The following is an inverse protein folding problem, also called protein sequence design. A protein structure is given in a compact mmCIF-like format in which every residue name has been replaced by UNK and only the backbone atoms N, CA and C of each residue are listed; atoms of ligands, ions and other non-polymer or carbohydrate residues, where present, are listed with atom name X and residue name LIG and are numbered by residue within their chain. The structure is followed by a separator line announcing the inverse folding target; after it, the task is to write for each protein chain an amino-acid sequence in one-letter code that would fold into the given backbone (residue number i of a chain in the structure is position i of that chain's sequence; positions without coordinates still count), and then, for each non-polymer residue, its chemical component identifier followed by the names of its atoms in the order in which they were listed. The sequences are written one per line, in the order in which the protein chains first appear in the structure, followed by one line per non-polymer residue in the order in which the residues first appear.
data_IF_096035771388
#
_entry.id   IF_096035771388
#
_cell.length_a   1.000
_cell.length_b   1.000
_cell.length_c   1.000
_cell.angle_alpha   90.00
_cell.angle_beta   90.00
_cell.angle_gamma   90.00
#
_symmetry.space_group_name_H-M   'P 1'
#
loop_
_entity.id
_entity.type
_entity.pdbx_description
1 polymer ?
#
# COMPACT_ATOMS: atom_id res chain seq x y z
N UNK A 1 34.18 24.71 -8.42
CA UNK A 1 32.85 24.87 -8.47
C UNK A 1 32.58 25.41 -9.72
N UNK A 2 32.56 24.44 -10.88
CA UNK A 2 32.03 25.15 -12.23
C UNK A 2 30.84 25.88 -12.13
N UNK A 3 30.37 26.65 -11.97
CA UNK A 3 29.71 27.54 -12.22
C UNK A 3 28.22 27.14 -13.42
N UNK A 4 27.27 26.63 -12.98
CA UNK A 4 26.02 26.35 -13.83
C UNK A 4 25.94 27.78 -14.06
N UNK A 5 26.51 28.31 -15.30
CA UNK A 5 26.44 29.55 -15.82
C UNK A 5 25.09 29.68 -16.74
N UNK A 6 23.88 30.91 -16.11
CA UNK A 6 23.06 31.68 -17.16
C UNK A 6 23.01 31.17 -18.40
N UNK A 7 24.39 31.72 -19.27
CA UNK A 7 24.77 31.81 -20.47
C UNK A 7 24.37 30.00 -21.11
N UNK A 8 24.40 29.35 -20.58
CA UNK A 8 24.83 27.89 -21.18
C UNK A 8 23.40 27.54 -21.32
N UNK A 9 22.95 27.09 -22.58
CA UNK A 9 21.77 26.02 -23.41
C UNK A 9 22.19 24.78 -22.82
N UNK A 10 21.41 24.51 -21.79
CA UNK A 10 21.55 22.96 -20.82
C UNK A 10 20.30 22.01 -21.88
N UNK A 11 20.82 21.46 -22.40
CA UNK A 11 19.63 20.29 -22.80
C UNK A 11 19.44 18.86 -21.95
N UNK A 12 18.32 18.05 -21.83
CA UNK A 12 18.51 17.18 -21.11
C UNK A 12 19.88 16.10 -21.07
N UNK A 13 20.22 15.68 -22.43
CA UNK A 13 21.63 15.01 -22.18
C UNK A 13 23.03 15.88 -21.69
N UNK A 14 22.98 17.08 -21.91
CA UNK A 14 24.24 17.76 -21.11
C UNK A 14 24.21 17.93 -19.74
N UNK A 15 23.21 17.74 -19.09
CA UNK A 15 22.66 18.25 -17.19
C UNK A 15 23.11 16.39 -17.09
N UNK A 16 22.29 15.77 -17.87
CA UNK A 16 22.70 14.54 -17.39
C UNK A 16 23.34 13.93 -17.19
N UNK A 17 24.59 14.17 -17.95
CA UNK A 17 26.37 13.80 -18.22
C UNK A 17 27.26 14.31 -17.03
N UNK A 18 26.60 16.04 -17.03
CA UNK A 18 27.53 16.93 -15.92
C UNK A 18 26.83 16.49 -14.40
N UNK A 19 25.74 15.68 -13.96
CA UNK A 19 25.25 15.44 -13.11
C UNK A 19 25.78 14.46 -12.74
N UNK A 20 25.90 13.31 -13.43
CA UNK A 20 26.53 11.61 -13.55
C UNK A 20 27.92 12.06 -12.98
N UNK A 21 28.54 13.00 -13.74
CA UNK A 21 29.88 13.38 -13.23
C UNK A 21 30.31 13.62 -11.66
N UNK A 22 29.32 14.47 -11.41
CA UNK A 22 29.58 15.81 -10.38
C UNK A 22 29.14 14.37 -9.05
N UNK A 23 28.16 13.72 -9.34
CA UNK A 23 27.38 12.58 -8.38
C UNK A 23 28.82 11.32 -8.36
N UNK A 24 29.22 11.33 -9.11
CA UNK A 24 30.68 10.49 -9.23
C UNK A 24 31.62 10.68 -8.66
N UNK A 25 31.91 11.77 -8.34
CA UNK A 25 32.93 12.83 -8.01
C UNK A 25 32.31 13.33 -6.24
N UNK A 26 31.57 12.93 -5.88
CA UNK A 26 30.63 12.81 -4.67
C UNK A 26 30.76 11.55 -3.97
N UNK A 27 31.06 10.83 -4.84
CA UNK A 27 31.23 8.98 -4.21
C UNK A 27 29.73 8.34 -4.35
N UNK A 28 28.62 8.90 -4.66
CA UNK A 28 27.34 8.43 -4.95
C UNK A 28 27.64 7.18 -5.76
N UNK A 29 26.98 6.19 -5.14
CA UNK A 29 26.94 4.63 -5.95
C UNK A 29 26.06 4.52 -7.53
N UNK A 30 25.47 5.42 -7.63
CA UNK A 30 24.10 5.09 -8.26
C UNK A 30 24.04 6.71 -9.09
N UNK A 31 24.97 7.02 -9.66
CA UNK A 31 25.14 8.43 -9.85
C UNK A 31 24.19 9.07 -11.47
N UNK A 32 24.50 7.97 -12.22
CA UNK A 32 23.45 8.07 -13.82
C UNK A 32 21.89 8.22 -12.80
N UNK A 33 21.43 6.87 -12.42
CA UNK A 33 20.20 6.49 -11.85
C UNK A 33 19.33 7.60 -11.51
N UNK A 34 20.50 8.20 -9.95
CA UNK A 34 20.40 9.15 -9.44
C UNK A 34 19.79 10.99 -10.65
N UNK A 35 20.34 10.51 -11.18
CA UNK A 35 20.34 11.81 -11.93
C UNK A 35 19.34 11.95 -12.81
N UNK A 36 19.02 10.75 -13.11
CA UNK A 36 17.89 10.53 -13.95
C UNK A 36 16.23 10.49 -13.34
N UNK A 37 16.06 10.18 -12.16
CA UNK A 37 15.36 9.93 -11.44
C UNK A 37 14.70 11.46 -11.11
N UNK A 38 15.59 12.06 -10.70
CA UNK A 38 15.85 13.93 -9.87
C UNK A 38 15.20 14.79 -11.45
N UNK A 39 16.00 14.34 -12.39
CA UNK A 39 15.54 14.79 -13.96
C UNK A 39 14.00 14.64 -14.28
N UNK A 40 13.44 13.50 -14.11
CA UNK A 40 12.55 12.92 -14.17
C UNK A 40 10.85 13.53 -13.46
N UNK A 41 11.59 13.54 -12.32
CA UNK A 41 10.45 14.57 -11.46
C UNK A 41 10.48 16.19 -11.92
N UNK A 42 11.30 16.31 -11.94
CA UNK A 42 11.68 17.43 -12.49
C UNK A 42 10.53 17.94 -13.81
N UNK A 43 10.68 17.03 -15.10
CA UNK A 43 10.11 17.16 -16.20
C UNK A 43 8.55 16.30 -15.99
N UNK A 44 8.68 15.85 -14.93
CA UNK A 44 6.92 15.34 -15.07
C UNK A 44 6.59 13.92 -16.12
N UNK A 45 7.89 13.26 -15.97
CA UNK A 45 8.36 12.17 -17.18
C UNK A 45 8.51 11.04 -16.69
N UNK A 46 8.71 9.48 -17.31
CA UNK A 46 9.46 8.38 -17.06
C UNK A 46 10.44 8.84 -17.73
N UNK A 47 11.62 7.61 -17.01
CA UNK A 47 12.96 7.20 -17.34
C UNK A 47 13.19 7.32 -18.56
N UNK A 48 12.40 6.48 -19.49
CA UNK A 48 12.38 6.15 -21.27
C UNK A 48 12.17 7.18 -21.79
N UNK A 49 11.32 8.56 -21.15
CA UNK A 49 10.55 9.60 -22.20
C UNK A 49 11.85 10.43 -22.21
N UNK A 50 13.13 10.35 -21.13
CA UNK A 50 14.51 11.31 -20.83
C UNK A 50 14.85 10.58 -22.37
N UNK A 51 15.07 9.31 -23.39
CA UNK A 51 15.74 9.18 -24.08
C UNK A 51 15.40 9.40 -25.49
N UNK A 52 14.12 9.98 -25.69
CA UNK A 52 13.64 10.83 -26.87
C UNK A 52 13.75 12.00 -26.56
N UNK A 53 14.14 12.74 -25.56
CA UNK A 53 13.98 13.91 -24.90
C UNK A 53 15.29 14.92 -24.84
N UNK A 54 16.49 13.96 -25.67
CA UNK A 54 18.02 14.00 -25.10
C UNK A 54 18.36 15.74 -25.84
N UNK A 55 17.82 16.24 -26.77
CA UNK A 55 17.85 17.81 -27.34
C UNK A 55 17.32 18.83 -27.02
N UNK A 56 16.05 18.11 -26.06
CA UNK A 56 15.13 19.29 -25.24
C UNK A 56 15.84 20.38 -24.36
N UNK A 57 15.93 21.56 -24.62
CA UNK A 57 16.56 22.65 -23.42
C UNK A 57 15.22 22.58 -22.75
N UNK A 58 15.85 22.46 -21.11
CA UNK A 58 15.76 22.63 -20.14
C UNK A 58 15.06 24.52 -19.92
N UNK A 59 14.06 24.89 -19.51
CA UNK A 59 13.80 26.33 -18.92
C UNK A 59 14.01 26.30 -18.01
N UNK A 60 14.13 27.89 -17.33
CA UNK A 60 15.36 28.41 -15.96
C UNK A 60 14.18 27.94 -15.32
N UNK A 61 13.32 27.62 -14.79
CA UNK A 61 12.72 27.03 -13.64
C UNK A 61 12.89 25.54 -13.33
N UNK A 62 12.56 24.77 -14.77
CA UNK A 62 13.25 23.01 -14.62
C UNK A 62 14.85 23.09 -14.14
N UNK A 63 15.87 24.36 -14.22
CA UNK A 63 16.88 23.94 -14.52
C UNK A 63 17.42 24.60 -12.62
N UNK A 64 16.40 25.55 -12.21
CA UNK A 64 16.54 25.97 -10.61
C UNK A 64 16.11 24.70 -10.04
N UNK A 65 15.32 24.04 -9.84
CA UNK A 65 14.33 23.17 -9.63
C UNK A 65 15.39 22.05 -9.70
N UNK A 66 15.85 21.61 -10.55
CA UNK A 66 17.11 20.36 -10.97
C UNK A 66 18.40 20.46 -10.04
N UNK A 67 18.52 22.09 -10.44
CA UNK A 67 19.85 22.31 -9.09
C UNK A 67 19.81 22.23 -7.65
N UNK A 68 18.27 22.96 -7.24
CA UNK A 68 18.12 22.24 -6.18
C UNK A 68 17.90 20.83 -5.36
N UNK A 69 17.92 20.06 -6.37
CA UNK A 69 17.46 18.60 -6.51
C UNK A 69 19.04 17.69 -6.21
N UNK A 70 19.77 18.33 -7.23
CA UNK A 70 21.19 18.10 -7.54
C UNK A 70 22.05 18.38 -5.59
N UNK A 71 21.85 19.76 -5.27
CA UNK A 71 22.66 19.94 -4.51
C UNK A 71 22.06 19.51 -3.25
N UNK A 72 20.96 18.92 -3.01
CA UNK A 72 20.18 17.99 -1.94
C UNK A 72 21.21 16.59 -2.09
N UNK A 73 20.89 15.97 -2.95
CA UNK A 73 21.41 14.75 -3.77
C UNK A 73 22.84 14.50 -3.18
N UNK A 74 23.38 15.59 -3.46
CA UNK A 74 25.03 15.48 -3.30
C UNK A 74 25.26 15.90 -1.68
N UNK A 75 24.74 15.64 -0.94
CA UNK A 75 24.83 16.43 0.61
C UNK A 75 23.81 14.84 1.12
N UNK A 76 24.12 13.37 0.13
CA UNK A 76 23.56 12.59 1.14
C UNK A 76 21.85 12.34 1.12
N UNK A 77 20.84 13.29 0.92
CA UNK A 77 19.44 13.48 1.28
C UNK A 77 18.89 12.50 0.36
N UNK A 78 18.34 11.06 0.78
CA UNK A 78 17.77 10.05 -0.14
C UNK A 78 16.72 10.60 -1.26
N UNK A 79 16.94 9.97 -2.24
CA UNK A 79 16.57 10.25 -3.43
C UNK A 79 14.92 10.58 -3.12
N UNK A 80 13.95 9.81 -2.68
CA UNK A 80 12.58 9.98 -2.52
C UNK A 80 12.15 10.77 -1.43
N UNK A 81 13.04 11.58 -0.74
CA UNK A 81 12.92 12.90 0.19
C UNK A 81 13.13 13.91 -0.25
N UNK A 82 13.64 13.93 -1.62
CA UNK A 82 14.28 14.56 -2.67
C UNK A 82 12.70 14.97 -3.19
N UNK A 83 12.15 13.84 -4.02
CA UNK A 83 11.18 13.96 -5.09
C UNK A 83 9.85 13.56 -3.48
N UNK A 84 9.72 13.51 -2.98
CA UNK A 84 8.44 13.40 -2.39
C UNK A 84 7.80 12.24 -1.99
N UNK A 85 8.24 11.16 -3.28
CA UNK A 85 7.24 10.32 -3.45
C UNK A 85 8.43 8.94 -3.18
N UNK A 86 7.50 7.24 -3.02
CA UNK A 86 7.90 6.45 -3.35
C UNK A 86 7.39 5.40 -4.13
N UNK A 87 7.65 4.44 -5.03
CA UNK A 87 6.99 3.37 -5.25
C UNK A 87 6.66 2.45 -3.94
N UNK A 88 5.86 1.97 -3.59
CA UNK A 88 5.88 0.69 -2.97
C UNK A 88 4.48 -0.83 -3.68
N UNK A 89 4.95 -1.63 -3.74
CA UNK A 89 4.39 -2.34 -4.57
C UNK A 89 3.94 -1.65 -6.04
N UNK A 90 2.36 -1.60 -6.05
CA UNK A 90 1.84 -0.24 -7.38
C UNK A 90 1.49 0.85 -7.27
N UNK A 91 1.91 1.60 -6.24
CA UNK A 91 1.03 2.50 -5.59
C UNK A 91 2.72 3.81 -5.10
N UNK A 92 2.21 4.95 -5.29
CA UNK A 92 2.91 5.98 -5.09
C UNK A 92 2.80 6.07 -3.33
N UNK A 93 3.50 6.56 -2.99
CA UNK A 93 3.49 6.98 -1.67
C UNK A 93 3.85 8.35 -1.37
N UNK A 94 3.31 9.12 -0.79
CA UNK A 94 4.40 10.53 -0.47
C UNK A 94 5.39 10.07 0.92
N UNK A 95 6.44 10.24 1.22
CA UNK A 95 7.89 10.22 1.96
C UNK A 95 8.57 11.87 2.09
N UNK A 96 8.00 11.82 3.84
CA UNK A 96 8.76 12.98 4.02
C UNK A 96 10.09 12.10 4.93
N UNK A 97 11.31 13.16 5.59
CA UNK A 97 11.71 13.22 6.38
C UNK A 97 11.37 12.38 8.12
N UNK A 98 10.43 12.35 7.88
CA UNK A 98 9.02 11.81 9.42
C UNK A 98 9.34 10.16 9.51
N UNK A 99 9.21 9.67 8.15
CA UNK A 99 8.87 8.21 7.70
C UNK A 99 10.43 7.81 7.49
N UNK A 100 9.98 6.38 8.06
CA UNK A 100 11.17 5.30 6.87
C UNK A 100 10.79 5.03 5.21
N UNK A 101 11.74 5.58 4.14
CA UNK A 101 11.28 4.98 3.24
C UNK A 101 11.02 3.48 3.09
N UNK A 102 9.69 3.15 2.01
CA UNK A 102 9.49 1.65 2.20
C UNK A 102 10.20 1.20 1.43
N UNK A 103 10.65 -0.37 1.56
CA UNK A 103 11.67 -0.92 1.04
C UNK A 103 10.85 -1.90 0.28
N UNK A 104 11.92 -2.42 -0.81
CA UNK A 104 10.79 -3.37 -1.72
C UNK A 104 10.80 -4.90 -1.17
N UNK A 105 11.66 -5.07 0.05
CA UNK A 105 11.30 -6.69 0.78
C UNK A 105 10.02 -6.44 1.94
N UNK A 106 9.71 -5.43 2.23
CA UNK A 106 8.22 -5.09 2.49
C UNK A 106 7.32 -5.39 1.95
N UNK A 107 7.42 -5.25 0.72
CA UNK A 107 6.58 -5.98 -0.13
C UNK A 107 6.31 -7.64 0.22
N UNK A 108 7.00 -8.38 -0.23
CA UNK A 108 6.96 -9.05 0.57
C UNK A 108 6.00 -9.88 1.41
N UNK A 109 5.70 -9.30 3.03
CA UNK A 109 5.22 -9.15 3.86
C UNK A 109 3.96 -8.94 3.53
N UNK A 110 3.28 -7.63 2.58
CA UNK A 110 1.99 -7.84 2.69
C UNK A 110 1.33 -8.83 1.54
N UNK A 111 2.24 -9.35 0.40
CA UNK A 111 1.98 -10.49 0.02
C UNK A 111 1.90 -11.71 0.90
N UNK A 112 2.64 -12.40 1.40
CA UNK A 112 2.08 -13.40 2.50
C UNK A 112 0.73 -13.36 3.23
N UNK A 113 0.76 -11.69 3.96
CA UNK A 113 -0.45 -11.75 4.46
C UNK A 113 -1.58 -11.43 3.52
N UNK A 114 -1.79 -11.01 2.37
CA UNK A 114 -2.70 -11.29 1.50
C UNK A 114 -2.88 -12.57 1.41
N UNK A 115 -2.29 -13.21 0.76
CA UNK A 115 -2.32 -14.69 0.64
C UNK A 115 -2.78 -15.98 1.77
N UNK A 116 -2.48 -15.29 3.32
CA UNK A 116 -3.13 -16.06 3.95
C UNK A 116 -4.33 -15.84 4.42
N UNK A 117 -4.41 -14.85 4.16
CA UNK A 117 -6.22 -14.20 3.95
C UNK A 117 -7.15 -15.29 2.94
N UNK A 118 -6.60 -14.82 1.35
CA UNK A 118 -7.18 -15.33 0.64
C UNK A 118 -6.76 -16.76 -0.27
N UNK A 119 -5.83 -17.37 0.45
CA UNK A 119 -5.01 -18.51 -0.47
C UNK A 119 -4.72 -18.27 -1.79
N UNK A 120 -4.24 -16.63 -1.85
CA UNK A 120 -4.05 -16.41 -3.72
C UNK A 120 -3.11 -15.43 -3.82
N UNK A 121 -2.12 -15.83 -4.65
CA UNK A 121 -1.25 -14.79 -5.25
C UNK A 121 -1.29 -13.56 -5.30
N UNK A 122 -0.45 -12.49 -5.44
CA UNK A 122 -0.93 -11.01 -6.00
C UNK A 122 -1.32 -11.38 -7.18
N UNK A 123 -0.84 -11.45 -8.14
CA UNK A 123 -1.08 -12.11 -9.47
C UNK A 123 -2.24 -12.79 -9.83
N UNK A 124 -2.85 -13.33 -9.02
CA UNK A 124 -4.16 -14.37 -8.90
C UNK A 124 -5.15 -12.88 -8.69
N UNK A 125 -4.85 -12.21 -7.54
CA UNK A 125 -5.62 -10.97 -7.33
C UNK A 125 -5.83 -9.88 -8.74
N UNK A 126 -4.73 -9.38 -8.84
CA UNK A 126 -4.75 -8.52 -9.86
C UNK A 126 -5.64 -9.03 -11.39
N UNK A 127 -5.32 -10.32 -11.35
CA UNK A 127 -6.22 -10.77 -12.79
C UNK A 127 -7.96 -10.57 -12.51
N UNK A 128 -8.18 -11.15 -11.43
CA UNK A 128 -9.47 -11.27 -10.70
C UNK A 128 -10.01 -9.90 -10.62
N UNK A 129 -9.20 -8.81 -10.18
CA UNK A 129 -9.60 -7.58 -10.27
C UNK A 129 -10.01 -6.63 -11.66
N UNK A 130 -9.06 -7.23 -12.59
CA UNK A 130 -8.61 -6.75 -13.91
C UNK A 130 -10.27 -7.10 -14.60
N UNK A 131 -10.97 -8.24 -14.51
CA UNK A 131 -11.79 -8.94 -15.12
C UNK A 131 -12.99 -8.73 -14.33
N UNK A 132 -12.83 -8.61 -12.87
CA UNK A 132 -14.37 -7.65 -12.15
C UNK A 132 -14.63 -6.12 -12.50
N UNK A 133 -13.24 -5.47 -12.90
CA UNK A 133 -13.79 -3.99 -13.72
C UNK A 133 -14.09 -4.42 -15.06
N UNK A 134 -13.62 -4.92 -15.87
CA UNK A 134 -13.83 -5.56 -17.23
C UNK A 134 -15.72 -6.09 -17.57
N UNK A 135 -16.01 -6.75 -16.31
CA UNK A 135 -17.00 -6.78 -16.09
C UNK A 135 -17.64 -5.58 -15.68
N UNK A 136 -17.64 -4.87 -15.08
CA UNK A 136 -18.11 -3.65 -14.40
C UNK A 136 -18.77 -2.11 -15.72
N UNK A 137 -17.38 -2.57 -16.36
CA UNK A 137 -17.21 -1.83 -17.54
C UNK A 137 -18.50 -2.22 -18.86
N UNK A 138 -18.42 -3.46 -18.93
CA UNK A 138 -19.42 -4.34 -19.94
C UNK A 138 -20.85 -3.79 -19.52
N UNK A 139 -20.98 -4.36 -18.13
CA UNK A 139 -22.45 -3.83 -17.41
C UNK A 139 -22.65 -2.52 -17.60
N UNK A 140 -21.78 -1.70 -17.34
CA UNK A 140 -22.27 -0.09 -17.65
C UNK A 140 -22.45 0.00 -18.85
N UNK A 141 -21.46 -0.42 -19.96
CA UNK A 141 -22.23 -0.41 -21.20
C UNK A 141 -23.88 -1.11 -21.78
N UNK A 142 -23.83 -2.29 -21.23
CA UNK A 142 -25.45 -2.79 -21.44
C UNK A 142 -26.13 -1.83 -20.77
N UNK A 143 -26.40 -1.40 -19.45
CA UNK A 143 -27.51 -0.59 -19.19
C UNK A 143 -27.50 1.12 -20.16
N UNK A 144 -26.62 1.40 -20.43
CA UNK A 144 -26.36 2.41 -21.19
C UNK A 144 -27.05 2.00 -22.58
N UNK A 145 -26.90 0.67 -23.33
CA UNK A 145 -27.58 0.90 -24.30
C UNK A 145 -28.96 0.56 -24.49
N UNK A 146 -29.40 -0.47 -22.98
CA UNK A 146 -30.76 -0.66 -22.57
C UNK A 146 -31.86 0.81 -22.61
N UNK A 147 -31.22 1.52 -21.81
CA UNK A 147 -31.56 2.95 -21.82
C UNK A 147 -32.19 3.29 -22.95
N UNK A 148 -31.18 3.67 -24.23
CA UNK A 148 -31.18 4.48 -25.39
C UNK A 148 -31.79 3.92 -26.27
N UNK A 149 -32.09 2.40 -26.27
CA UNK A 149 -32.80 1.29 -27.04
C UNK A 149 -34.07 1.28 -26.34
N UNK A 150 -34.56 1.26 -25.06
CA UNK A 150 -36.02 1.65 -24.44
C UNK A 150 -36.18 3.40 -24.88
N UNK A 151 -35.48 4.00 -25.01
CA UNK A 151 -36.13 5.58 -25.74
C UNK A 151 -36.43 5.71 -27.14
N UNK A 152 -35.81 4.67 -28.03
CA UNK A 152 -36.04 4.61 -29.68
C UNK A 152 -36.79 3.83 -29.85
N UNK A 153 -37.38 2.57 -29.40
CA UNK A 153 -38.21 1.70 -29.07
C UNK A 153 -39.85 1.85 -28.98
N UNK A 154 -39.80 3.33 -28.00
CA UNK A 154 -41.14 4.10 -28.02
C UNK A 154 -42.03 5.17 -28.88
N UNK A 155 -40.72 5.11 -30.07
CA UNK A 155 -41.20 6.12 -31.25
C UNK A 155 -41.12 5.24 -32.41
N UNK A 156 -40.07 3.90 -32.75
CA UNK A 156 -39.90 2.96 -33.55
C UNK A 156 -40.54 2.10 -34.21
N UNK A 157 -41.93 2.36 -35.40
CA UNK A 157 -42.33 1.76 -35.79
C UNK A 157 -41.53 0.52 -37.03
N UNK A 158 -40.63 0.69 -37.13
CA UNK A 158 -40.06 0.05 -38.02
C UNK A 158 -39.33 -1.82 -37.49
N UNK A 159 -40.31 -2.83 -37.74
CA UNK A 159 -39.80 -3.82 -37.32
C UNK A 159 -38.65 -4.50 -37.20
N UNK A 160 -37.77 -3.64 -37.87
CA UNK A 160 -36.29 -4.84 -38.18
C UNK A 160 -35.34 -3.72 -37.78
N UNK A 161 -35.31 -2.78 -37.33
CA UNK A 161 -34.87 -1.65 -36.76
C UNK A 161 -34.82 -2.11 -35.39
N UNK A 162 -36.53 -2.18 -35.03
CA UNK A 162 -36.66 -3.10 -33.42
C UNK A 162 -35.66 -3.87 -33.27
N UNK A 163 -35.71 -4.71 -34.03
CA UNK A 163 -34.99 -6.70 -34.38
C UNK A 163 -33.47 -6.25 -34.06
N UNK A 164 -32.91 -4.76 -34.56
CA UNK A 164 -31.02 -4.61 -34.84
C UNK A 164 -30.93 -4.39 -33.40
N UNK A 165 -31.73 -3.44 -32.91
CA UNK A 165 -31.59 -2.75 -31.89
C UNK A 165 -31.26 -3.98 -30.24
N UNK A 166 -32.76 -4.56 -30.20
CA UNK A 166 -32.82 -5.85 -29.14
C UNK A 166 -31.38 -6.64 -29.38
N UNK A 167 -31.08 -7.14 -30.66
CA UNK A 167 -29.63 -7.84 -31.32
C UNK A 167 -28.90 -7.60 -30.66
N UNK A 168 -28.05 -5.96 -30.93
CA UNK A 168 -27.18 -5.19 -30.25
C UNK A 168 -26.89 -5.48 -28.64
N UNK A 169 -28.26 -4.90 -27.64
CA UNK A 169 -28.28 -5.32 -26.16
C UNK A 169 -27.96 -6.66 -26.54
N UNK A 170 -28.98 -7.77 -26.57
CA UNK A 170 -28.03 -9.43 -26.46
C UNK A 170 -26.64 -9.32 -26.54
N UNK A 171 -25.70 -8.91 -27.71
CA UNK A 171 -24.52 -9.50 -27.99
C UNK A 171 -24.14 -8.21 -26.76
N UNK A 172 -24.19 -7.39 -26.27
CA UNK A 172 -23.19 -6.54 -25.11
C UNK A 172 -23.86 -7.25 -23.95
N UNK A 173 -24.85 -8.01 -23.41
CA UNK A 173 -24.95 -8.61 -22.26
C UNK A 173 -24.21 -9.97 -22.30
N UNK A 174 -24.06 -10.45 -23.48
CA UNK A 174 -23.21 -11.78 -23.57
C UNK A 174 -21.58 -11.29 -23.54
N UNK A 175 -20.96 -10.11 -23.73
CA UNK A 175 -19.70 -10.02 -23.43
C UNK A 175 -19.33 -9.53 -21.79
N UNK A 176 -20.68 -8.69 -21.38
CA UNK A 176 -20.60 -8.66 -20.60
C UNK A 176 -20.40 -9.57 -18.86
N UNK A 177 -21.35 -11.20 -19.60
CA UNK A 177 -21.46 -11.97 -19.05
C UNK A 177 -20.37 -13.38 -18.83
N UNK A 178 -19.47 -12.52 -20.09
CA UNK A 178 -18.50 -13.67 -20.47
C UNK A 178 -17.16 -13.02 -19.62
N UNK A 179 -17.05 -11.24 -19.14
CA UNK A 179 -16.04 -10.97 -18.22
C UNK A 179 -16.09 -11.19 -16.66
N UNK A 180 -17.63 -11.17 -16.47
CA UNK A 180 -17.95 -11.53 -14.94
C UNK A 180 -17.58 -13.27 -14.92
N UNK A 181 -17.94 -14.20 -15.92
CA UNK A 181 -17.68 -15.65 -15.89
C UNK A 181 -15.95 -15.47 -15.24
N UNK A 182 -15.35 -14.76 -16.15
CA UNK A 182 -13.64 -14.62 -16.17
C UNK A 182 -13.42 -13.99 -14.67
N UNK A 183 -14.23 -13.29 -13.99
CA UNK A 183 -13.98 -12.56 -12.89
C UNK A 183 -14.38 -13.71 -11.80
N UNK A 184 -15.15 -14.99 -11.86
CA UNK A 184 -15.23 -15.86 -11.08
C UNK A 184 -16.50 -15.20 -9.98
N UNK A 185 -17.29 -14.18 -10.90
CA UNK A 185 -19.25 -13.47 -10.65
C UNK A 185 -20.22 -14.14 -10.71
N UNK A 186 -20.68 -14.93 -10.10
CA UNK A 186 -21.76 -15.50 -10.15
C UNK A 186 -23.02 -14.32 -10.21
N UNK A 187 -23.56 -13.88 -11.65
CA UNK A 187 -24.69 -12.77 -11.39
C UNK A 187 -25.90 -13.93 -10.99
N UNK A 188 -26.02 -13.66 -9.38
CA UNK A 188 -27.97 -13.93 -9.25
C UNK A 188 -28.29 -13.68 -9.63
N UNK A 189 -29.61 -13.72 -10.15
CA UNK A 189 -31.17 -13.33 -10.50
C UNK A 189 -31.38 -11.94 -9.76
N UNK A 190 -31.65 -10.77 -10.26
CA UNK A 190 -32.32 -9.43 -9.97
C UNK A 190 -33.25 -10.02 -8.19
N UNK A 191 -32.99 -9.77 -6.94
CA UNK A 191 -33.84 -10.05 -6.22
C UNK A 191 -34.91 -8.72 -6.19
N UNK A 192 -36.10 -9.36 -6.91
CA UNK A 192 -37.05 -8.65 -7.23
C UNK A 192 -37.80 -8.09 -6.00
N UNK A 193 -37.46 -8.21 -4.60
CA UNK A 193 -37.88 -7.88 -3.21
C UNK A 193 -37.33 -7.00 -2.58
N UNK A 194 -36.97 -5.57 -2.70
CA UNK A 194 -37.08 -4.66 -1.70
C UNK A 194 -37.15 -3.41 -2.28
N UNK A 195 -38.19 -2.60 -2.63
CA UNK A 195 -38.23 -1.10 -2.82
C UNK A 195 -38.41 -0.38 -1.31
N UNK A 196 -37.96 0.18 -0.52
CA UNK A 196 -38.14 0.94 0.71
C UNK A 196 -39.00 2.25 -0.12
N UNK A 197 -40.07 1.71 0.76
CA UNK A 197 -41.21 3.01 0.99
C UNK A 197 -40.82 4.13 1.80
N UNK A 198 -40.68 5.57 1.83
CA UNK A 198 -40.45 6.77 2.27
C UNK A 198 -40.85 6.71 3.62
N UNK A 199 -39.33 7.28 3.85
CA UNK A 199 -39.15 7.82 5.60
C UNK A 199 -39.82 8.65 6.22
N UNK A 200 -40.95 8.53 6.78
CA UNK A 200 -41.35 9.65 7.58
C UNK A 200 -40.31 10.56 9.04
N UNK A 201 -40.39 12.19 9.38
CA UNK A 201 -39.84 12.99 9.82
C UNK A 201 -39.30 12.54 11.19
N UNK A 202 -37.80 13.09 11.24
CA UNK A 202 -38.06 14.17 12.62
C UNK A 202 -37.70 13.95 14.02
N UNK A 203 -36.16 14.33 14.63
CA UNK A 203 -35.90 14.95 15.65
C UNK A 203 -34.84 15.33 15.93
N UNK A 204 -34.07 16.57 15.96
CA UNK A 204 -33.19 16.91 16.42
C UNK A 204 -32.59 16.72 17.78
N UNK A 205 -31.65 16.33 18.51
CA UNK A 205 -30.98 16.86 19.79
C UNK A 205 -29.56 16.25 19.95
N UNK A 206 -28.87 17.65 20.08
CA UNK A 206 -27.16 17.49 20.14
C UNK A 206 -26.47 17.31 21.50
N UNK A 207 -25.27 17.43 21.43
CA UNK A 207 -24.68 16.04 21.52
C UNK A 207 -23.76 16.73 23.17
N UNK A 208 -22.86 15.85 23.63
CA UNK A 208 -21.81 15.60 24.17
C UNK A 208 -20.94 14.17 24.41
N UNK A 209 -19.76 14.07 24.11
CA UNK A 209 -19.43 13.00 24.80
C UNK A 209 -18.58 12.11 23.66
N UNK A 210 -17.49 11.69 23.87
CA UNK A 210 -16.75 10.67 22.94
C UNK A 210 -17.87 9.95 21.26
N UNK A 211 -17.19 9.76 20.80
CA UNK A 211 -17.95 9.22 19.41
C UNK A 211 -18.17 8.01 19.99
N UNK A 212 -19.72 8.27 19.49
CA UNK A 212 -20.17 6.45 19.46
C UNK A 212 -20.47 5.93 18.66
N UNK A 213 -20.18 4.27 18.85
CA UNK A 213 -19.92 3.17 18.04
C UNK A 213 -20.92 3.43 16.25
N UNK A 214 -22.17 4.47 16.02
CA UNK A 214 -22.68 4.38 15.21
C UNK A 214 -22.45 4.91 13.80
N UNK A 215 -20.97 5.81 13.72
CA UNK A 215 -20.84 6.25 12.00
C UNK A 215 -19.42 5.31 11.50
N UNK A 216 -19.78 4.44 12.05
CA UNK A 216 -18.20 3.56 10.77
C UNK A 216 -19.29 2.97 9.68
N UNK A 217 -19.78 3.45 8.51
CA UNK A 217 -20.35 2.73 7.08
C UNK A 217 -20.19 1.38 7.40
N UNK A 218 -20.63 0.40 6.86
CA UNK A 218 -21.27 -0.93 7.24
C UNK A 218 -20.05 -1.52 6.00
N UNK A 219 -19.03 -2.61 6.79
CA UNK A 219 -17.82 -3.23 5.72
C UNK A 219 -18.75 -3.80 4.94
N UNK A 220 -18.05 -3.41 3.09
CA UNK A 220 -18.02 -4.30 2.66
C UNK A 220 -17.80 -5.92 2.52
N UNK A 221 -18.76 -6.97 2.54
CA UNK A 221 -18.48 -8.36 2.84
C UNK A 221 -17.88 -8.97 1.70
N UNK A 222 -16.55 -9.48 2.14
CA UNK A 222 -15.84 -10.80 1.32
C UNK A 222 -16.09 -12.28 2.14
N UNK A 223 -16.94 -12.44 1.19
CA UNK A 223 -17.41 -14.01 1.76
C UNK A 223 -17.89 -14.40 3.06
N UNK A 224 -18.20 -13.26 4.16
CA UNK A 224 -19.38 -13.42 5.06
C UNK A 224 -18.36 -12.26 6.53
N UNK A 225 -17.09 -12.28 6.41
CA UNK A 225 -16.71 -11.36 7.26
C UNK A 225 -15.59 -10.17 6.93
N UNK A 226 -15.95 -8.94 7.54
CA UNK A 226 -14.79 -8.45 7.07
C UNK A 226 -13.24 -8.46 7.99
N UNK A 227 -12.27 -7.79 7.62
CA UNK A 227 -10.84 -8.54 8.14
C UNK A 227 -10.30 -7.31 8.67
N UNK A 228 -9.96 -7.47 9.97
CA UNK A 228 -9.22 -6.05 10.89
C UNK A 228 -8.12 -6.53 11.08
N UNK A 229 -7.23 -5.21 10.79
CA UNK A 229 -5.93 -5.25 10.03
C UNK A 229 -5.30 -4.36 11.23
N UNK A 230 -4.35 -4.89 12.01
CA UNK A 230 -3.59 -3.76 12.77
C UNK A 230 -2.57 -3.57 11.98
N UNK A 231 -1.65 -2.65 11.94
CA UNK A 231 -0.28 -2.17 11.84
C UNK A 231 0.47 -1.40 12.39
N UNK A 232 1.44 -1.88 13.28
CA UNK A 232 2.32 -1.33 14.78
C UNK A 232 3.58 -0.88 13.98
N UNK A 233 3.70 0.92 14.20
CA UNK A 233 5.15 1.59 13.64
C UNK A 233 4.84 1.55 11.64
N UNK A 234 3.73 1.89 11.74
CA UNK A 234 2.81 2.08 10.24
C UNK A 234 3.76 3.24 9.31
N UNK A 235 4.65 3.83 10.35
CA UNK A 235 5.13 4.82 9.24
C UNK A 235 4.63 5.70 8.02
N UNK A 236 4.84 5.31 6.79
CA UNK A 236 4.19 6.00 6.03
C UNK A 236 2.68 5.71 5.83
N UNK A 237 2.07 4.62 6.35
CA UNK A 237 1.20 3.57 5.95
C UNK A 237 1.11 2.08 5.10
N UNK A 238 2.95 2.43 4.34
CA UNK A 238 2.60 1.53 2.67
C UNK A 238 2.67 -0.11 3.87
N UNK A 239 2.42 -0.39 4.51
CA UNK A 239 1.81 -2.42 5.07
C UNK A 239 0.44 -1.83 5.00
N UNK A 240 -0.17 -1.09 5.73
CA UNK A 240 -1.54 -1.27 6.42
C UNK A 240 -2.15 -0.69 4.67
N UNK A 241 -1.90 0.29 4.28
CA UNK A 241 -2.72 1.36 3.03
C UNK A 241 -2.45 0.41 1.91
N UNK A 242 -1.64 -0.77 1.81
CA UNK A 242 -1.34 -1.65 0.93
C UNK A 242 -2.11 -2.71 0.86
N UNK A 243 -2.36 -3.45 1.86
CA UNK A 243 -3.53 -4.48 2.41
C UNK A 243 -4.70 -3.76 2.01
N UNK A 244 -4.76 -2.81 2.37
CA UNK A 244 -6.60 -2.01 2.17
C UNK A 244 -7.09 -1.87 1.24
N UNK A 245 -5.62 -1.70 -0.12
CA UNK A 245 -6.11 -1.72 -1.08
C UNK A 245 -6.02 -3.58 -2.08
N UNK A 246 -5.44 -4.37 -1.73
CA UNK A 246 -5.33 -5.78 -1.98
C UNK A 246 -6.72 -6.16 -1.36
N UNK A 247 -7.42 -6.40 -0.46
CA UNK A 247 -8.50 -6.91 0.14
C UNK A 247 -9.88 -6.03 0.50
N UNK A 248 -10.48 -5.45 -0.21
CA UNK A 248 -11.28 -4.64 -0.37
C UNK A 248 -12.86 -4.41 0.57
N UNK A 249 -12.81 -5.65 1.48
CA UNK A 249 -13.50 -5.85 2.85
C UNK A 249 -12.97 -6.02 3.98
N UNK A 250 -11.84 -5.45 3.90
CA UNK A 250 -11.05 -5.41 5.43
C UNK A 250 -10.52 -3.54 5.54
N UNK A 251 -10.83 -3.41 6.58
CA UNK A 251 -10.59 -2.55 7.63
C UNK A 251 -9.05 -2.40 8.53
N UNK A 252 -8.98 -1.29 8.78
CA UNK A 252 -7.00 -1.28 9.50
C UNK A 252 -7.08 -0.10 10.46
N UNK A 253 -6.35 -0.53 11.43
CA UNK A 253 -6.04 0.31 12.81
C UNK A 253 -4.25 0.58 12.26
N UNK A 254 -4.08 1.83 11.72
CA UNK A 254 -2.24 2.51 11.92
C UNK A 254 -2.10 3.21 12.98
N UNK A 255 -1.03 1.98 14.07
CA UNK A 255 -0.47 2.72 15.49
C UNK A 255 1.26 3.03 14.83
N UNK A 256 1.47 4.39 15.50
CA UNK A 256 2.42 4.76 15.18
C UNK A 256 2.92 5.98 16.72
N UNK A 257 4.07 6.24 16.80
CA UNK A 257 4.36 7.04 18.53
C UNK A 257 4.44 8.47 17.70
N UNK A 258 5.09 8.32 16.56
CA UNK A 258 5.34 9.98 15.78
C UNK A 258 4.07 10.45 15.18
N UNK A 259 3.10 11.25 15.68
CA UNK A 259 2.24 11.71 14.93
C UNK A 259 2.69 12.47 13.83
N UNK A 260 3.75 12.94 13.51
CA UNK A 260 4.44 13.57 11.75
C UNK A 260 4.18 11.74 11.01
N UNK A 261 4.70 11.10 11.53
CA UNK A 261 4.18 9.44 10.85
C UNK A 261 2.70 9.64 10.71
N UNK A 262 1.74 9.51 11.47
CA UNK A 262 0.42 9.36 11.17
C UNK A 262 -0.03 10.51 10.18
N UNK A 263 0.70 11.52 10.16
CA UNK A 263 -0.15 12.59 9.16
C UNK A 263 0.16 12.27 7.97
N UNK A 264 1.22 11.42 7.80
CA UNK A 264 1.78 11.19 6.23
C UNK A 264 1.06 10.23 6.12
N UNK A 265 0.89 9.33 6.79
CA UNK A 265 0.00 7.79 6.39
C UNK A 265 -1.47 8.32 6.29
N UNK A 266 -1.99 9.02 6.91
CA UNK A 266 -3.54 9.43 6.73
C UNK A 266 -3.49 10.74 5.23
N UNK A 267 -2.36 11.35 5.03
CA UNK A 267 -2.29 11.99 3.38
C UNK A 267 -2.26 10.80 2.39
N UNK A 268 -1.68 9.38 3.19
CA UNK A 268 -1.40 8.31 1.54
C UNK A 268 -2.49 7.51 1.72
N UNK A 269 -3.50 7.09 3.14
CA UNK A 269 -4.57 6.78 2.98
C UNK A 269 -5.92 7.53 2.05
N UNK A 270 -5.97 8.75 1.99
CA UNK A 270 -6.21 9.57 1.15
C UNK A 270 -6.15 9.94 -0.46
N UNK A 271 -4.52 9.67 -1.04
CA UNK A 271 -4.12 9.50 -1.83
C UNK A 271 -4.57 8.46 -2.30
N UNK A 272 -4.62 7.04 -2.04
CA UNK A 272 -4.83 5.85 -2.25
C UNK A 272 -6.64 5.22 -2.30
N UNK A 273 -7.30 6.35 -1.54
CA UNK A 273 -8.87 6.46 -1.40
C UNK A 273 -9.22 4.82 -0.68
N UNK A 274 -8.20 4.96 0.07
CA UNK A 274 -8.63 3.98 1.46
C UNK A 274 -9.29 4.72 2.71
N UNK A 275 -9.23 5.76 2.55
CA UNK A 275 -9.21 6.61 4.26
C UNK A 275 -10.72 6.49 5.00
N UNK A 276 -11.18 6.10 3.99
CA UNK A 276 -12.65 5.63 4.58
C UNK A 276 -12.55 4.38 5.64
N UNK A 277 -12.01 3.27 5.30
CA UNK A 277 -11.31 2.02 6.29
C UNK A 277 -10.41 2.04 6.98
N UNK A 278 -9.38 3.03 7.24
CA UNK A 278 -7.85 3.40 7.73
C UNK A 278 -8.39 4.47 9.09
N UNK A 279 -8.30 3.98 10.04
CA UNK A 279 -7.70 5.05 11.68
C UNK A 279 -6.26 4.81 11.97
N UNK A 280 -6.04 5.66 12.50
CA UNK A 280 -5.05 6.26 12.97
C UNK A 280 -4.57 6.50 14.31
N UNK A 281 -4.02 5.63 15.15
CA UNK A 281 -3.45 6.01 16.84
C UNK A 281 -2.47 6.39 17.13
N UNK A 282 -1.98 7.33 17.66
CA UNK A 282 -0.58 7.67 17.99
C UNK A 282 -0.64 7.06 19.76
N UNK A 283 0.06 6.02 20.20
CA UNK A 283 0.69 5.28 20.60
C UNK A 283 1.70 4.54 20.70
N UNK A 284 2.61 3.95 21.74
CA UNK A 284 3.79 3.47 21.99
C UNK A 284 3.52 1.85 22.14
N UNK A 285 3.28 1.29 20.60
CA UNK A 285 2.63 -0.05 20.39
C UNK A 285 1.02 0.30 21.40
N UNK A 286 1.21 -0.82 22.39
CA UNK A 286 -0.24 -1.09 22.66
C UNK A 286 -0.36 0.06 23.90
N UNK A 287 0.19 0.60 24.22
CA UNK A 287 -0.07 1.46 25.40
C UNK A 287 -1.40 2.76 25.86
N UNK A 288 -1.86 2.70 24.17
CA UNK A 288 -3.33 3.19 23.92
C UNK A 288 -4.38 2.52 23.34
N UNK A 289 -3.43 1.18 23.16
CA UNK A 289 -4.45 0.15 22.73
C UNK A 289 -5.97 0.01 23.31
N UNK A 290 -7.55 0.25 22.73
CA UNK A 290 -8.36 -0.41 23.52
C UNK A 290 -8.11 -1.79 24.15
N UNK A 291 -8.32 -2.58 25.55
CA UNK A 291 -8.10 -3.78 25.73
C UNK A 291 -8.68 -5.01 25.10
N UNK A 292 -9.90 -4.68 24.76
CA UNK A 292 -10.77 -6.07 23.65
C UNK A 292 -10.52 -5.53 22.29
N UNK A 293 -9.99 -4.82 21.51
CA UNK A 293 -9.92 -4.74 20.28
C UNK A 293 -9.04 -5.94 19.65
N UNK A 294 -9.31 -6.81 18.77
CA UNK A 294 -8.58 -7.41 18.42
C UNK A 294 -8.70 -7.97 16.87
N UNK A 295 -7.48 -8.73 16.02
CA UNK A 295 -7.78 -8.00 14.58
C UNK A 295 -7.13 -9.63 14.74
N UNK A 296 -7.40 -9.33 12.93
CA UNK A 296 -7.22 -10.76 12.22
C UNK A 296 -6.20 -10.96 11.85
N UNK A 297 -5.41 -9.76 11.35
CA UNK A 297 -3.93 -9.31 10.74
C UNK A 297 -2.94 -8.68 12.02
N UNK A 298 -2.20 -9.06 12.04
CA UNK A 298 -1.07 -8.03 13.50
C UNK A 298 0.09 -7.83 12.41
N UNK A 299 -0.02 -6.72 12.05
CA UNK A 299 1.77 -6.51 10.81
C UNK A 299 2.29 -5.64 11.70
N UNK A 300 3.86 -5.83 11.56
CA UNK A 300 4.76 -4.63 11.73
C UNK A 300 6.55 -4.87 11.15
N UNK A 301 6.36 -3.64 10.41
CA UNK A 301 8.10 -3.92 10.36
C UNK A 301 8.68 -2.84 11.36
N UNK A 302 9.07 -2.88 12.64
CA UNK A 302 9.76 -2.28 14.01
C UNK A 302 10.90 -1.79 13.60
N UNK A 303 11.32 -0.88 13.87
CA UNK A 303 12.92 -0.52 14.11
C UNK A 303 13.71 -1.85 14.72
N UNK A 304 14.67 -2.13 13.65
CA UNK A 304 15.73 -3.90 14.08
C UNK A 304 16.81 -3.29 14.37
N UNK A 305 17.27 -2.17 13.85
CA UNK A 305 18.76 -2.08 13.93
C UNK A 305 20.08 -1.59 15.14
N UNK A 306 20.39 -2.47 15.44
CA UNK A 306 21.45 -2.58 17.02
C UNK A 306 21.75 -1.08 16.92
N UNK A 307 21.89 0.17 17.89
CA UNK A 307 22.21 1.16 18.28
C UNK A 307 23.10 1.39 17.77
N UNK A 308 23.90 0.46 17.91
CA UNK A 308 25.55 0.92 17.73
C UNK A 308 26.16 0.72 16.18
N UNK A 309 25.01 0.10 15.68
CA UNK A 309 24.97 0.19 14.16
C UNK A 309 24.27 1.08 13.49
N UNK A 310 23.86 2.16 13.85
CA UNK A 310 23.15 3.02 13.10
C UNK A 310 24.06 3.92 12.69
N UNK A 311 25.39 4.17 13.25
CA UNK A 311 26.63 5.07 13.05
C UNK A 311 27.37 4.40 11.62
N UNK A 312 27.02 3.55 11.61
CA UNK A 312 28.05 2.41 10.19
C UNK A 312 27.23 2.61 9.08
N UNK A 313 26.11 2.85 8.95
CA UNK A 313 25.02 2.53 7.65
C UNK A 313 25.36 3.46 6.54
N UNK A 314 24.64 3.09 5.42
CA UNK A 314 25.05 4.03 4.54
C UNK A 314 24.21 5.48 4.32
N UNK A 315 25.31 7.08 4.44
CA UNK A 315 25.03 7.68 4.47
C UNK A 315 23.57 8.51 4.52
N UNK A 316 22.65 7.54 3.70
CA UNK A 316 21.63 8.15 3.06
C UNK A 316 20.27 7.50 4.22
N UNK A 317 20.60 6.82 4.41
CA UNK A 317 20.16 5.87 5.47
C UNK A 317 20.29 6.46 7.17
N UNK A 318 21.37 7.20 7.42
CA UNK A 318 21.44 7.72 8.45
C UNK A 318 20.60 9.26 8.43
N UNK A 319 20.10 9.46 7.10
CA UNK A 319 19.15 10.50 6.90
C UNK A 319 17.61 10.28 7.58
N UNK A 320 17.88 8.75 6.97
CA UNK A 320 15.62 8.68 7.93
C UNK A 320 16.04 8.58 9.69
N UNK A 321 14.42 8.81 9.69
CA UNK A 321 14.60 8.98 11.64
C UNK A 321 15.11 7.69 12.29
N UNK A 322 15.49 8.10 12.96
CA UNK A 322 16.76 7.44 13.66
C UNK A 322 15.78 6.39 14.61
N UNK A 323 13.92 7.41 15.08
CA UNK A 323 13.04 6.06 15.88
C UNK A 323 12.27 5.07 15.10
N UNK A 324 12.82 4.88 13.71
CA UNK A 324 12.48 3.96 12.53
C UNK A 324 13.52 3.01 12.32
N UNK A 325 14.45 3.55 12.75
CA UNK A 325 15.99 2.47 12.69
C UNK A 325 16.65 2.06 14.16
N UNK A 326 16.07 2.66 15.21
CA UNK A 326 16.95 2.24 16.26
C UNK A 326 15.98 1.13 17.03
N UNK A 327 16.09 0.04 16.91
CA UNK A 327 15.90 -1.10 17.61
C UNK A 327 16.19 -1.87 18.84
N UNK A 328 17.00 -0.79 19.46
CA UNK A 328 17.95 -0.73 20.67
C UNK A 328 19.37 -1.82 21.14
N UNK A 329 19.56 -2.46 21.89
CA UNK A 329 20.98 -2.42 22.37
C UNK A 329 21.14 -4.16 21.35
N UNK A 330 20.04 -4.72 21.13
CA UNK A 330 20.25 -6.02 20.28
C UNK A 330 19.71 -6.41 19.18
N UNK A 331 18.51 -4.59 18.62
CA UNK A 331 17.85 -4.76 18.02
C UNK A 331 16.21 -5.12 17.77
N UNK A 332 16.03 -5.78 19.15
CA UNK A 332 14.72 -6.60 19.64
C UNK A 332 13.67 -5.63 20.33
N UNK A 333 14.00 -4.99 20.73
CA UNK A 333 13.11 -4.21 22.10
C UNK A 333 11.65 -4.07 21.48
N UNK A 334 11.95 -3.52 19.71
CA UNK A 334 10.00 -3.59 19.69
C UNK A 334 9.58 -4.75 19.29
N UNK A 335 10.27 -5.73 19.04
CA UNK A 335 9.79 -7.25 19.43
C UNK A 335 9.18 -7.76 20.59
N UNK A 336 10.25 -7.12 21.28
CA UNK A 336 9.57 -7.73 22.68
C UNK A 336 7.98 -6.77 23.65
N UNK A 337 8.55 -5.63 23.09
CA UNK A 337 7.23 -5.20 23.46
C UNK A 337 6.01 -5.53 22.78
N UNK A 338 6.07 -5.77 21.18
CA UNK A 338 4.88 -6.31 20.72
C UNK A 338 4.25 -7.70 20.77
N UNK A 339 5.42 -8.21 21.15
CA UNK A 339 4.83 -9.78 21.26
C UNK A 339 4.23 -10.06 22.45
N UNK A 340 5.13 -8.88 23.98
CA UNK A 340 4.26 -9.52 24.94
C UNK A 340 2.58 -9.37 25.00
N UNK A 341 2.22 -8.04 24.21
CA UNK A 341 0.93 -7.56 24.11
C UNK A 341 0.15 -8.24 23.20
N UNK A 342 0.27 -9.22 22.29
CA UNK A 342 -0.24 -9.80 21.48
C UNK A 342 -0.96 -10.97 21.68
N UNK A 343 -1.16 -11.28 22.36
CA UNK A 343 -1.81 -12.32 23.06
C UNK A 343 -3.62 -11.68 23.24
N UNK A 344 -3.69 -10.69 23.85
CA UNK A 344 -4.75 -10.13 23.86
C UNK A 344 -5.66 -9.43 23.19
N UNK A 345 -4.51 -9.59 21.80
CA UNK A 345 -4.73 -8.62 20.37
C UNK A 345 -5.34 -9.18 18.72
N UNK A 346 -5.09 -10.30 18.98
CA UNK A 346 -4.79 -11.53 17.95
C UNK A 346 -5.81 -12.21 18.13
N UNK A 347 -7.14 -12.70 16.63
CA UNK A 347 -8.34 -13.02 16.90
C UNK A 347 -7.60 -14.59 16.71
N UNK A 348 -8.23 -16.07 17.14
CA UNK A 348 -7.86 -17.66 16.99
C UNK A 348 -6.85 -18.44 15.85
N UNK A 349 -7.99 -17.20 14.56
CA UNK A 349 -7.59 -17.60 13.34
C UNK A 349 -6.55 -16.33 12.84
N UNK A 350 -6.55 -16.06 14.03
CA UNK A 350 -5.39 -14.65 13.33
C UNK A 350 -4.04 -14.47 12.72
N UNK A 351 -3.29 -13.85 12.36
CA UNK A 351 -1.68 -13.61 11.71
C UNK A 351 -1.00 -12.94 12.50
N UNK A 352 0.17 -12.87 13.11
CA UNK A 352 0.85 -12.29 13.33
C UNK A 352 2.16 -12.09 12.65
N UNK A 353 2.64 -11.14 11.74
CA UNK A 353 3.32 -10.89 10.43
C UNK A 353 4.50 -9.65 10.97
N UNK A 354 6.12 -10.19 10.90
CA UNK A 354 6.80 -9.24 11.43
C UNK A 354 7.73 -9.23 10.22
N UNK A 355 8.61 -8.10 9.95
CA UNK A 355 9.86 -7.83 8.97
C UNK A 355 10.71 -7.96 10.47
N UNK A 356 12.10 -8.75 9.86
CA UNK A 356 13.34 -9.19 10.71
C UNK A 356 14.26 -8.34 9.85
N UNK A 357 15.42 -7.78 10.92
CA UNK A 357 16.61 -7.75 10.34
C UNK A 357 17.49 -9.14 10.28
N UNK A 358 18.50 -9.04 9.46
CA UNK A 358 19.54 -9.85 9.41
C UNK A 358 19.94 -10.90 10.23
N UNK A 359 19.64 -12.19 10.44
CA UNK A 359 19.86 -13.19 11.44
C UNK A 359 19.13 -13.22 12.89
N UNK A 360 18.03 -12.07 12.56
CA UNK A 360 17.06 -11.90 13.60
C UNK A 360 15.47 -12.98 13.97
N UNK A 361 15.35 -13.57 12.38
CA UNK A 361 14.67 -14.50 12.24
C UNK A 361 14.44 -15.29 13.10
N UNK A 362 15.25 -16.01 14.06
CA UNK A 362 15.15 -17.41 15.48
C UNK A 362 14.65 -15.97 16.33
N UNK A 363 15.35 -15.35 16.64
CA UNK A 363 15.25 -14.82 17.92
C UNK A 363 14.08 -14.20 17.67
N UNK A 364 13.27 -13.63 16.80
CA UNK A 364 12.18 -13.25 17.22
C UNK A 364 10.88 -14.34 16.92
N UNK A 365 11.49 -15.50 16.46
CA UNK A 365 10.92 -16.77 16.60
C UNK A 365 10.35 -17.23 18.43
N UNK A 366 11.44 -17.04 19.02
CA UNK A 366 11.65 -17.23 19.68
C UNK A 366 10.63 -16.61 21.26
N UNK A 367 10.95 -15.39 21.05
CA UNK A 367 9.76 -14.36 21.29
C UNK A 367 8.53 -14.35 21.27
N UNK A 368 8.19 -15.28 19.94
CA UNK A 368 6.64 -15.44 19.35
C UNK A 368 6.14 -16.87 20.34
N UNK A 369 7.23 -17.39 20.34
CA UNK A 369 7.04 -19.09 21.12
C UNK A 369 6.90 -18.96 22.67
N UNK A 370 7.56 -17.81 23.49
CA UNK A 370 7.92 -17.31 24.67
C UNK A 370 6.35 -17.29 25.02
N UNK A 371 5.27 -16.06 24.08
CA UNK A 371 4.22 -15.84 24.28
C UNK A 371 2.81 -16.70 23.76
N UNK A 372 3.60 -18.09 23.80
CA UNK A 372 2.63 -19.24 23.56
C UNK A 372 1.76 -19.37 21.95
N UNK A 373 2.44 -18.65 21.06
CA UNK A 373 1.99 -18.69 19.88
C UNK A 373 3.29 -19.62 18.96
N UNK A 374 2.62 -20.53 17.96
CA UNK A 374 3.14 -21.46 16.69
C UNK A 374 3.56 -20.19 15.70
N UNK A 375 5.16 -20.46 16.07
CA UNK A 375 5.62 -19.69 14.80
C UNK A 375 5.31 -21.07 13.47
N UNK A 376 4.65 -19.87 12.24
CA UNK A 376 4.41 -20.94 10.62
C UNK A 376 5.81 -21.08 9.88
N UNK A 377 6.47 -19.70 10.42
CA UNK A 377 7.13 -19.75 9.12
C UNK A 377 8.40 -18.71 9.72
N UNK A 378 9.79 -19.10 9.32
CA UNK A 378 10.70 -17.59 8.43
C UNK A 378 10.84 -17.99 7.20
N UNK A 379 10.55 -16.58 6.71
CA UNK A 379 10.36 -16.81 5.35
C UNK A 379 11.65 -15.96 4.83
N UNK A 380 12.77 -16.51 3.77
CA UNK A 380 13.33 -15.44 3.59
C UNK A 380 12.94 -14.65 2.24
N UNK A 381 13.92 -13.57 2.11
CA UNK A 381 13.72 -12.65 0.79
C UNK A 381 14.19 -13.39 -0.37
N UNK A 382 14.05 -12.52 -1.97
CA UNK A 382 14.54 -13.14 -3.17
C UNK A 382 16.36 -12.95 -3.27
N UNK A 383 17.49 -12.49 -1.95
CA UNK A 383 18.37 -13.03 -1.53
C UNK A 383 18.53 -14.19 -0.63
N UNK A 384 17.69 -14.78 -0.36
CA UNK A 384 17.75 -16.13 0.80
C UNK A 384 18.12 -15.58 2.16
N UNK A 385 17.52 -14.93 2.09
CA UNK A 385 18.02 -13.96 3.55
C UNK A 385 16.52 -13.89 4.37
N UNK A 386 16.61 -14.32 5.79
CA UNK A 386 15.36 -14.12 6.64
C UNK A 386 15.16 -12.69 7.14
N UNK A 387 13.53 -12.67 6.00
CA UNK A 387 13.25 -11.58 6.51
C UNK A 387 11.60 -11.33 7.09
N UNK A 388 11.03 -12.30 7.41
CA UNK A 388 9.78 -12.62 8.16
C UNK A 388 9.50 -13.51 8.66
N UNK A 389 9.23 -13.42 10.23
CA UNK A 389 8.18 -14.39 11.08
C UNK A 389 6.80 -14.35 11.04
N UNK A 390 6.47 -15.58 10.49
CA UNK A 390 5.02 -15.24 10.81
C UNK A 390 4.39 -16.32 12.25
N UNK A 391 3.94 -15.75 12.51
CA UNK A 391 3.34 -16.83 13.96
C UNK A 391 1.88 -16.79 14.02
N UNK A 392 0.63 -18.42 14.72
CA UNK A 392 -0.32 -17.55 14.75
C UNK A 392 -0.70 -18.18 16.23
N UNK A 393 -2.07 -18.82 16.32
CA UNK A 393 -2.64 -19.29 17.98
C UNK A 393 -2.19 -20.63 17.92
N UNK A 394 -1.62 -21.18 18.76
CA UNK A 394 -1.83 -22.65 18.91
C UNK A 394 -2.84 -23.93 18.26
N UNK A 395 -3.85 -23.31 18.83
CA UNK A 395 -4.79 -23.60 18.64
C UNK A 395 -6.00 -22.91 17.39
N UNK A 396 -5.04 -22.22 15.99
CA UNK A 396 -5.38 -21.89 14.97
C UNK A 396 -5.52 -23.00 13.78
N UNK A 397 -7.09 -22.77 13.46
CA UNK A 397 -6.95 -24.09 11.96
C UNK A 397 -5.77 -23.89 10.80
N UNK A 398 -5.03 -22.52 10.97
CA UNK A 398 -4.22 -22.16 9.48
C UNK A 398 -2.71 -22.44 11.00
N UNK A 399 -2.47 -23.07 11.41
CA UNK A 399 -1.33 -23.67 11.81
C UNK A 399 -0.73 -24.58 10.72
N UNK A 400 -1.19 -24.53 10.22
CA UNK A 400 -0.59 -25.69 8.47
C UNK A 400 -0.26 -25.07 7.70
N UNK A 401 -0.65 -23.73 7.83
CA UNK A 401 -0.81 -22.92 6.02
C UNK A 401 0.68 -22.24 5.83
N UNK A 402 1.66 -22.47 6.43
CA UNK A 402 2.94 -22.39 5.90
C UNK A 402 3.74 -23.56 5.94
N UNK A 403 3.49 -24.80 6.34
CA UNK A 403 4.10 -25.63 5.81
C UNK A 403 4.02 -25.79 4.08
N UNK A 404 2.82 -25.45 3.46
CA UNK A 404 2.81 -25.47 2.29
C UNK A 404 3.56 -24.66 1.17
N UNK A 405 4.12 -23.49 1.49
CA UNK A 405 4.91 -22.14 1.03
C UNK A 405 6.43 -22.37 1.07
N UNK A 406 7.01 -23.30 1.30
CA UNK A 406 8.44 -23.67 1.71
C UNK A 406 8.61 -24.65 0.50
N UNK A 407 7.49 -25.33 -0.30
CA UNK A 407 8.15 -26.61 -1.36
C UNK A 407 8.06 -25.33 -2.49
#
# INVERSE_FOLDING_TARGET
MIAMTEQAVWTVNKILQWTQQYFSGKGLETPRLDAEVLLCDVLGCRRIDLFMRLQQELSPEELKKYRSFVLRRAAWEPLAYITGHKTFLQWEFNVTPAVLIPRPETELLVEKAVHFVTGKSLTQLEKEAFWRKKAEEARAAVDKVKTLSAEKLQDETDPEKAMAWQQEVADREAVALQAAERAGLVFGEPDEKKIPGPADDAEEKKPQGLPDRKEVAPPVKTAGRTVDILDIGTGSGAILLSLLKLLPGSRGLAVDISPEALAVAKENASLLGVADRAWFLQSDIWSRMPGKAQFDIVVSNPPYIPAEVIGTLERDVQKEPRLALDGGPDGLDAYRKITAGMAGHIRPDGLAAFEVGIGQGEAVAALCREQGFTVTAVVKDYAGIDRMVFAVRPDSAKAGWVRQQQK
#
